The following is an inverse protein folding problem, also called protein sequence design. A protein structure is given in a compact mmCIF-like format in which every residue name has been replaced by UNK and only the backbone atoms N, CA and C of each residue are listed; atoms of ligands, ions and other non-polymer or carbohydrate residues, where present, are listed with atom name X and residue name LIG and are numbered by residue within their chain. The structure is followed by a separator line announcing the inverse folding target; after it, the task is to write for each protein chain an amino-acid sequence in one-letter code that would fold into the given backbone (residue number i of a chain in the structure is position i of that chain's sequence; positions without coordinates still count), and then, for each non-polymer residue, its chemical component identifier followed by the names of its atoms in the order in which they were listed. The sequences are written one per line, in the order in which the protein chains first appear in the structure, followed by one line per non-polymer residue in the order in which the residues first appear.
data_IF_474504431974
#
_entry.id   IF_474504431974
#
_cell.length_a   1.000
_cell.length_b   1.000
_cell.length_c   1.000
_cell.angle_alpha   90.00
_cell.angle_beta   90.00
_cell.angle_gamma   90.00
#
_symmetry.space_group_name_H-M   'P 1'
#
loop_
_entity.id
_entity.type
_entity.pdbx_description
1 polymer ?
#
# COMPACT_ATOMS: atom_id res chain seq x y z
N UNK A 1 -6.57 12.64 -14.22
CA UNK A 1 -6.19 12.62 -15.31
C UNK A 1 -6.72 13.96 -16.44
N UNK A 2 -8.01 14.41 -16.43
CA UNK A 2 -8.39 15.47 -17.05
C UNK A 2 -7.70 16.78 -16.83
N UNK A 3 -7.63 17.13 -15.64
CA UNK A 3 -6.43 18.49 -15.34
C UNK A 3 -5.34 18.41 -16.11
N UNK A 4 -4.61 17.30 -16.14
CA UNK A 4 -3.27 17.04 -16.73
C UNK A 4 -3.25 17.53 -18.25
N UNK A 5 -4.68 16.29 -18.97
CA UNK A 5 -4.51 16.70 -20.35
C UNK A 5 -4.79 17.96 -20.54
N UNK A 6 -5.74 18.71 -19.53
CA UNK A 6 -6.28 20.31 -20.36
C UNK A 6 -4.61 21.09 -20.10
N UNK A 7 -3.76 20.97 -19.28
CA UNK A 7 -2.37 20.98 -19.14
C UNK A 7 -1.75 21.08 -20.35
N UNK A 8 -1.59 19.87 -20.90
CA UNK A 8 -1.08 19.96 -22.16
C UNK A 8 -1.51 20.52 -23.74
N UNK A 9 -2.63 21.10 -23.47
CA UNK A 9 -3.29 21.63 -24.57
C UNK A 9 -2.86 22.96 -24.84
N UNK A 10 -1.75 23.06 -26.04
CA UNK A 10 -1.01 23.99 -26.20
C UNK A 10 -1.96 25.35 -26.60
N UNK A 11 -3.28 25.90 -26.62
CA UNK A 11 -4.01 26.94 -26.49
C UNK A 11 -3.80 27.52 -25.07
N UNK A 12 -3.45 26.57 -24.11
CA UNK A 12 -3.67 26.79 -22.89
C UNK A 12 -2.53 27.16 -22.36
N UNK A 13 -1.31 26.91 -22.96
CA UNK A 13 0.18 27.48 -22.45
C UNK A 13 1.07 27.19 -21.48
N UNK A 14 -0.23 25.96 -20.29
CA UNK A 14 0.37 26.12 -19.52
C UNK A 14 1.77 25.41 -19.14
N UNK A 15 2.23 24.33 -19.94
CA UNK A 15 3.26 23.55 -20.23
C UNK A 15 3.54 23.29 -21.99
N UNK A 16 4.86 23.84 -22.19
CA UNK A 16 5.13 23.85 -23.38
C UNK A 16 5.16 22.49 -24.29
N UNK A 17 5.56 21.93 -25.47
CA UNK A 17 6.15 20.69 -25.67
C UNK A 17 7.30 20.80 -25.56
N UNK A 18 8.46 21.13 -25.45
CA UNK A 18 9.97 21.42 -24.67
C UNK A 18 9.60 21.04 -23.63
N UNK A 19 9.19 21.62 -22.68
CA UNK A 19 9.39 21.56 -21.16
C UNK A 19 8.61 20.26 -20.74
N UNK A 20 7.49 19.65 -21.36
CA UNK A 20 6.86 18.58 -21.46
C UNK A 20 7.90 17.49 -21.68
N UNK A 21 8.79 17.62 -23.01
CA UNK A 21 9.86 16.20 -23.20
C UNK A 21 10.94 16.41 -22.24
N UNK A 22 11.81 17.44 -22.12
CA UNK A 22 12.61 17.30 -20.85
C UNK A 22 12.51 17.46 -19.78
N UNK A 23 11.21 17.37 -18.97
CA UNK A 23 10.79 17.20 -17.42
C UNK A 23 10.17 16.19 -17.09
N UNK A 24 9.47 15.88 -18.52
CA UNK A 24 8.70 14.50 -17.83
C UNK A 24 9.63 13.31 -17.39
N UNK A 25 9.33 12.64 -16.07
CA UNK A 25 9.77 11.74 -15.71
C UNK A 25 9.47 9.76 -15.85
N UNK A 26 9.88 9.88 -16.92
CA UNK A 26 9.88 8.79 -17.68
C UNK A 26 9.45 7.39 -16.81
N UNK A 27 11.23 7.51 -15.64
CA UNK A 27 11.57 6.62 -14.44
C UNK A 27 9.76 6.22 -13.21
N UNK A 28 9.37 7.25 -13.09
CA UNK A 28 8.24 7.24 -12.33
C UNK A 28 7.18 6.16 -13.14
N UNK A 29 7.11 6.32 -14.59
CA UNK A 29 6.20 5.76 -15.38
C UNK A 29 6.68 4.31 -15.26
N UNK A 30 7.15 3.97 -15.69
CA UNK A 30 8.46 2.42 -16.04
C UNK A 30 8.42 1.70 -14.62
N UNK A 31 8.03 2.40 -13.43
CA UNK A 31 8.32 2.01 -12.53
C UNK A 31 6.97 1.59 -12.08
N UNK A 32 5.95 2.20 -12.06
CA UNK A 32 4.41 1.65 -11.86
C UNK A 32 3.91 0.72 -12.98
N UNK A 33 4.38 1.07 -14.03
CA UNK A 33 3.91 -0.12 -15.15
C UNK A 33 4.61 -1.55 -14.90
N UNK A 34 5.81 -1.39 -13.81
CA UNK A 34 6.65 -2.76 -13.20
C UNK A 34 5.84 -3.58 -12.12
N UNK A 35 5.52 -2.42 -11.24
CA UNK A 35 5.10 -2.58 -10.26
C UNK A 35 3.38 -3.36 -10.95
N UNK A 36 2.64 -2.95 -11.57
CA UNK A 36 1.49 -3.98 -12.08
C UNK A 36 1.89 -4.78 -13.07
N UNK A 37 2.93 -5.14 -13.42
CA UNK A 37 3.51 -5.92 -14.58
C UNK A 37 3.61 -7.30 -13.04
N UNK A 38 3.97 -7.26 -12.14
CA UNK A 38 4.66 -8.22 -10.71
C UNK A 38 2.81 -8.18 -10.75
N UNK A 39 1.76 -7.51 -10.28
CA UNK A 39 0.65 -8.10 -9.84
C UNK A 39 0.34 -8.82 -10.83
N UNK A 40 0.36 -8.50 -12.08
CA UNK A 40 -0.34 -9.60 -12.96
C UNK A 40 0.49 -11.05 -12.92
N UNK A 41 2.10 -11.24 -12.83
CA UNK A 41 2.29 -12.13 -13.07
C UNK A 41 2.28 -12.93 -11.56
N UNK A 42 1.80 -12.28 -10.52
CA UNK A 42 1.69 -13.23 -9.23
C UNK A 42 -0.04 -14.05 -9.36
N UNK A 43 -0.92 -12.74 -10.25
CA UNK A 43 -2.21 -13.58 -10.44
C UNK A 43 -2.18 -14.88 -11.46
N UNK A 44 -1.48 -14.42 -12.52
CA UNK A 44 -1.57 -15.40 -13.83
C UNK A 44 -0.83 -16.71 -13.70
N UNK A 45 0.13 -16.45 -12.92
CA UNK A 45 1.41 -18.11 -12.49
C UNK A 45 0.92 -19.02 -11.60
N UNK A 46 -0.04 -18.66 -10.79
CA UNK A 46 -0.64 -19.65 -9.77
C UNK A 46 0.37 -19.15 -8.21
N UNK A 47 1.52 -18.22 -8.54
CA UNK A 47 2.50 -18.12 -7.50
C UNK A 47 1.15 -17.16 -6.27
N UNK A 48 0.40 -16.69 -6.66
CA UNK A 48 -1.13 -15.97 -5.82
C UNK A 48 -1.32 -17.00 -4.87
N UNK A 49 -1.78 -18.24 -5.44
CA UNK A 49 -2.46 -19.61 -4.72
C UNK A 49 -1.23 -19.61 -3.53
N UNK A 50 -0.30 -20.00 -4.35
CA UNK A 50 0.73 -20.49 -3.48
C UNK A 50 1.30 -19.91 -1.91
N UNK A 51 1.63 -18.24 -2.06
CA UNK A 51 1.31 -17.03 -1.21
C UNK A 51 0.70 -16.92 -0.04
N UNK A 52 -1.18 -17.47 -0.91
CA UNK A 52 -2.18 -17.63 0.03
C UNK A 52 -2.10 -18.25 0.86
N UNK A 53 -1.93 -19.91 0.65
CA UNK A 53 -1.83 -21.26 1.54
C UNK A 53 -0.94 -20.95 2.62
N UNK A 54 0.50 -19.99 2.22
CA UNK A 54 1.45 -19.72 3.20
C UNK A 54 0.91 -18.93 4.13
N UNK A 55 0.39 -17.68 3.97
CA UNK A 55 -0.16 -16.91 4.85
C UNK A 55 -1.55 -17.38 5.58
N UNK A 56 -2.36 -17.80 4.96
CA UNK A 56 -3.17 -18.82 5.77
C UNK A 56 -2.82 -19.42 6.59
N UNK A 57 -1.94 -20.52 6.49
CA UNK A 57 -1.70 -21.50 7.28
C UNK A 57 -0.46 -21.00 8.49
N UNK A 58 0.07 -19.87 8.11
CA UNK A 58 1.08 -19.49 8.88
C UNK A 58 -0.31 -18.61 10.51
N UNK A 59 -0.61 -17.86 9.71
CA UNK A 59 -1.62 -16.73 10.48
C UNK A 59 -2.66 -17.36 11.45
N UNK A 60 -2.99 -18.77 10.54
CA UNK A 60 -4.16 -19.20 11.44
C UNK A 60 -5.14 -18.29 11.51
N UNK A 61 -5.48 -17.99 9.91
CA UNK A 61 -6.80 -17.01 9.82
C UNK A 61 -8.03 -18.20 10.05
N UNK A 62 -8.76 -17.70 10.79
CA UNK A 62 -10.31 -18.15 10.70
C UNK A 62 -11.82 -17.29 10.66
N UNK A 63 -12.40 -17.63 9.50
CA UNK A 63 -13.29 -16.96 10.12
C UNK A 63 -14.37 -16.65 11.03
N UNK A 64 -14.47 -17.93 11.91
CA UNK A 64 -14.80 -17.37 13.61
C UNK A 64 -14.24 -16.15 14.37
N UNK A 65 -13.10 -15.68 13.58
CA UNK A 65 -12.36 -14.46 14.45
C UNK A 65 -12.02 -13.04 13.69
N UNK A 66 -13.31 -12.68 13.13
CA UNK A 66 -12.69 -11.84 12.06
C UNK A 66 -11.77 -10.20 12.47
N UNK A 67 -11.87 -10.34 13.81
CA UNK A 67 -11.46 -9.32 14.52
C UNK A 67 -10.03 -9.21 14.49
N UNK A 68 -9.52 -10.28 15.24
CA UNK A 68 -8.37 -11.28 14.64
C UNK A 68 -8.09 -11.71 13.23
N UNK A 69 -8.75 -11.72 12.12
CA UNK A 69 -8.27 -11.05 11.05
C UNK A 69 -8.37 -10.08 10.18
N UNK A 70 -8.62 -9.02 10.74
CA UNK A 70 -8.13 -7.71 10.54
C UNK A 70 -7.32 -7.17 10.69
N UNK A 71 -6.34 -7.74 11.86
CA UNK A 71 -5.00 -7.17 12.63
C UNK A 71 -4.21 -8.23 11.75
N UNK A 72 -4.48 -9.57 11.48
CA UNK A 72 -3.54 -10.10 10.98
C UNK A 72 -3.02 -9.77 9.27
N UNK A 73 -4.73 -9.29 9.16
CA UNK A 73 -4.03 -8.83 7.26
C UNK A 73 -3.92 -7.39 7.10
N UNK A 74 -3.70 -6.64 8.32
CA UNK A 74 -3.32 -5.36 8.18
C UNK A 74 -1.87 -5.76 8.79
N UNK A 75 -1.25 -6.88 9.59
CA UNK A 75 -0.10 -6.54 9.74
C UNK A 75 0.72 -7.28 8.62
N UNK A 76 0.59 -8.42 8.22
CA UNK A 76 1.14 -8.73 6.96
C UNK A 76 1.30 -7.56 5.81
N UNK A 77 0.02 -6.65 5.79
CA UNK A 77 0.57 -5.42 4.75
C UNK A 77 1.99 -4.63 5.31
N UNK A 78 1.38 -4.51 6.60
CA UNK A 78 2.62 -3.53 7.18
C UNK A 78 3.99 -4.04 7.40
N UNK A 79 4.64 -5.58 7.39
CA UNK A 79 5.62 -6.39 7.43
C UNK A 79 6.05 -6.22 5.92
N UNK A 80 4.98 -6.80 4.65
CA UNK A 80 5.16 -5.95 3.43
C UNK A 80 6.13 -4.98 3.19
N UNK A 81 5.22 -4.15 3.72
CA UNK A 81 6.26 -2.54 3.48
C UNK A 81 7.36 -2.59 3.72
N UNK A 82 8.00 -3.63 4.86
CA UNK A 82 9.55 -2.89 5.07
C UNK A 82 10.32 -3.93 3.38
N UNK A 83 9.66 -4.30 2.95
CA UNK A 83 10.74 -5.05 1.64
C UNK A 83 10.20 -4.41 0.49
N UNK A 84 8.95 -3.60 0.24
CA UNK A 84 8.75 -2.95 -0.29
C UNK A 84 8.31 -1.46 -0.27
N UNK A 85 7.87 -0.58 -1.20
CA UNK A 85 7.24 0.70 -1.61
C UNK A 85 5.32 0.45 -0.85
N UNK A 86 5.01 1.57 -1.19
CA UNK A 86 3.42 1.55 -0.70
C UNK A 86 2.85 0.77 -1.76
N UNK A 87 3.33 1.41 -3.11
CA UNK A 87 2.44 0.85 -4.15
C UNK A 87 2.77 -0.56 -4.59
N UNK A 88 3.75 -1.17 -3.84
CA UNK A 88 4.32 -2.52 -4.30
C UNK A 88 3.66 -3.83 -3.32
N UNK A 89 2.73 -2.79 -2.24
CA UNK A 89 2.19 -3.88 -1.02
C UNK A 89 0.92 -4.60 -2.29
N UNK A 90 0.32 -3.59 -2.33
CA UNK A 90 -1.15 -3.54 -2.84
C UNK A 90 -1.01 -4.74 -4.18
N UNK A 91 0.19 -4.74 -4.50
CA UNK A 91 0.65 -5.42 -6.10
C UNK A 91 0.85 -7.12 -6.21
N UNK A 92 1.07 -7.54 -4.41
CA UNK A 92 1.41 -8.03 -3.76
C UNK A 92 0.05 -8.97 -3.36
N UNK A 93 -0.81 -8.02 -2.69
CA UNK A 93 -1.73 -8.42 -2.08
C UNK A 93 -3.17 -8.48 -2.94
N UNK A 94 -3.14 -7.85 -3.24
CA UNK A 94 -4.77 -7.84 -4.48
C UNK A 94 -5.00 -9.08 -5.31
N UNK A 95 -3.96 -9.46 -6.18
CA UNK A 95 -4.72 -10.73 -6.46
C UNK A 95 -4.64 -11.65 -5.36
N UNK A 96 -4.40 -12.02 -4.19
CA UNK A 96 -4.79 -13.10 -3.20
C UNK A 96 -5.53 -12.43 -2.70
N UNK A 97 -6.33 -11.58 -2.78
CA UNK A 97 -7.45 -11.19 -1.75
C UNK A 97 -8.74 -11.84 -1.55
N UNK A 98 -9.30 -12.38 -2.47
CA UNK A 98 -10.74 -12.95 -2.79
C UNK A 98 -10.22 -14.42 -1.61
N UNK A 99 -8.78 -15.08 -1.40
CA UNK A 99 -8.30 -16.48 -1.14
C UNK A 99 -8.33 -15.55 0.52
N UNK A 100 -8.18 -14.62 0.94
CA UNK A 100 -7.92 -14.25 1.90
C UNK A 100 -9.16 -13.52 2.94
N UNK A 101 -10.03 -13.50 1.70
CA UNK A 101 -11.22 -13.00 2.28
C UNK A 101 -12.23 -14.26 2.99
N UNK A 102 -12.44 -15.23 1.96
CA UNK A 102 -12.48 -17.09 1.99
C UNK A 102 -12.06 -17.66 3.35
N UNK A 103 -10.58 -17.16 3.94
CA UNK A 103 -10.11 -17.68 4.73
C UNK A 103 -10.29 -16.61 6.14
N UNK A 104 -10.57 -15.39 5.58
CA UNK A 104 -10.65 -14.96 6.84
C UNK A 104 -12.03 -14.52 7.55
N UNK A 105 -13.17 -15.03 6.88
CA UNK A 105 -14.59 -14.69 7.34
C UNK A 105 -14.63 -13.16 6.53
N UNK A 106 -13.79 -12.37 6.31
CA UNK A 106 -13.78 -10.31 6.09
C UNK A 106 -14.61 -10.94 4.67
N UNK A 107 -15.59 -9.79 4.79
CA UNK A 107 -15.89 -9.21 3.17
C UNK A 107 -14.58 -8.98 2.51
N UNK A 108 -14.83 -8.93 0.96
CA UNK A 108 -13.19 -8.56 0.31
C UNK A 108 -13.19 -7.09 -0.30
N UNK A 109 -13.88 -6.11 0.03
CA UNK A 109 -14.25 -5.17 0.26
C UNK A 109 -12.91 -4.67 1.79
N UNK A 110 -13.49 -5.54 2.77
CA UNK A 110 -13.06 -5.04 4.50
C UNK A 110 -11.55 -5.63 3.98
N UNK A 111 -11.08 -6.70 3.49
CA UNK A 111 -9.48 -6.88 3.02
C UNK A 111 -8.74 -6.43 2.62
N UNK A 112 -9.44 -5.98 1.21
CA UNK A 112 -8.68 -4.38 0.72
C UNK A 112 -8.47 -3.64 1.25
N UNK A 113 -9.26 -3.22 1.88
CA UNK A 113 -9.33 -1.90 3.07
C UNK A 113 -8.36 -2.26 4.39
N UNK A 114 -7.94 -3.24 4.68
CA UNK A 114 -6.80 -3.90 5.76
C UNK A 114 -5.37 -3.72 5.12
N UNK A 115 -5.66 -3.57 3.94
CA UNK A 115 -4.18 -3.67 3.44
C UNK A 115 -3.88 -1.53 3.15
N UNK A 116 -4.72 -1.04 2.83
CA UNK A 116 -4.45 0.48 3.22
C UNK A 116 -4.49 0.90 4.39
N UNK A 117 -4.63 -0.08 5.43
CA UNK A 117 -4.50 0.42 7.01
C UNK A 117 -3.33 0.08 7.40
N UNK A 118 -2.62 -1.44 6.49
CA UNK A 118 -1.40 -1.75 6.92
C UNK A 118 -0.10 -0.98 6.30
N UNK A 119 -0.46 -1.02 4.55
CA UNK A 119 0.96 -0.15 4.42
C UNK A 119 0.80 1.34 4.20
N UNK A 120 -0.11 1.96 4.25
CA UNK A 120 -0.41 3.58 4.95
C UNK A 120 1.09 3.60 6.49
N UNK A 121 0.65 2.79 7.24
CA UNK A 121 1.91 2.41 8.03
C UNK A 121 3.34 2.26 8.18
N UNK A 122 4.07 4.36 8.07
CA UNK A 122 5.13 4.27 6.94
C UNK A 122 5.94 4.05 8.26
N UNK A 123 7.43 3.22 8.34
CA UNK A 123 7.78 2.94 9.11
C UNK A 123 9.57 3.60 8.89
N UNK A 124 9.54 3.51 7.81
CA UNK A 124 11.03 3.48 6.96
C UNK A 124 10.47 4.68 5.47
N UNK A 125 11.33 5.71 5.47
CA UNK A 125 11.09 7.22 5.19
C UNK A 125 11.26 6.50 3.13
N UNK A 126 11.84 6.08 3.07
CA UNK A 126 12.25 4.74 1.68
C UNK A 126 10.80 3.85 0.90
N UNK A 127 9.71 3.90 1.95
CA UNK A 127 8.72 3.32 1.76
C UNK A 127 7.76 3.81 1.28
N UNK A 128 8.19 5.09 1.30
CA UNK A 128 7.27 6.63 0.43
C UNK A 128 7.93 7.30 -0.36
N UNK A 129 8.31 6.66 -1.75
CA UNK A 129 9.53 7.71 -2.17
C UNK A 129 9.56 9.52 -2.29
N UNK A 130 8.07 9.79 -2.21
CA UNK A 130 8.05 11.43 -1.84
C UNK A 130 8.54 12.25 -0.85
N UNK A 131 8.85 10.71 0.31
CA UNK A 131 9.24 11.29 1.24
C UNK A 131 11.02 11.34 1.23
N UNK A 132 11.57 10.28 0.85
CA UNK A 132 12.91 10.98 0.44
C UNK A 132 13.24 11.93 -0.46
N UNK A 133 12.36 12.44 -1.37
CA UNK A 133 12.91 13.78 -1.85
C UNK A 133 12.75 14.88 -1.33
N UNK A 134 11.54 14.69 -0.64
CA UNK A 134 11.35 16.17 0.76
C UNK A 134 12.51 16.17 1.67
N UNK A 135 12.94 14.90 1.76
CA UNK A 135 13.86 15.19 3.11
C UNK A 135 15.45 15.63 2.29
N UNK A 136 15.75 14.92 1.11
CA UNK A 136 16.96 15.65 0.14
C UNK A 136 16.94 17.22 0.01
N UNK A 137 15.35 17.51 -0.52
CA UNK A 137 15.16 19.58 -0.92
C UNK A 137 15.57 19.80 0.74
N UNK A 138 15.15 19.64 1.52
CA UNK A 138 15.27 20.24 3.37
C UNK A 138 16.18 19.64 4.25
N UNK A 139 17.43 18.84 2.88
CA UNK A 139 18.79 18.85 3.76
C UNK A 139 18.21 17.74 5.14
N UNK A 140 17.49 17.60 5.13
CA UNK A 140 17.20 16.71 6.46
C UNK A 140 17.84 15.48 6.43
N UNK A 141 18.58 14.80 7.51
CA UNK A 141 19.69 13.81 7.39
C UNK A 141 18.58 12.61 7.63
N UNK A 142 19.21 11.33 6.98
CA UNK A 142 18.38 10.20 6.63
C UNK A 142 17.87 9.60 8.32
N UNK A 143 18.63 9.75 9.46
CA UNK A 143 18.72 9.43 10.72
C UNK A 143 17.55 9.67 11.38
N UNK A 144 17.37 11.50 11.32
CA UNK A 144 15.89 11.88 11.73
C UNK A 144 14.54 11.69 10.77
N UNK A 145 14.74 11.38 9.69
CA UNK A 145 14.04 11.06 8.76
C UNK A 145 13.48 9.50 9.20
N UNK A 146 14.18 8.42 9.17
CA UNK A 146 13.68 7.07 10.49
C UNK A 146 13.27 7.38 11.69
N UNK A 147 14.18 8.26 12.52
CA UNK A 147 13.55 8.11 14.01
C UNK A 147 11.44 8.83 13.85
N UNK A 148 11.90 9.92 12.72
CA UNK A 148 10.02 10.44 12.97
C UNK A 148 9.31 9.13 12.48
N UNK A 149 9.25 8.59 11.08
CA UNK A 149 8.46 7.63 10.28
C UNK A 149 8.48 6.24 11.61
N UNK A 150 9.69 5.83 12.47
CA UNK A 150 9.17 4.83 13.52
C UNK A 150 8.46 5.31 14.18
N UNK A 151 9.03 6.75 14.78
CA UNK A 151 7.66 6.93 15.81
C UNK A 151 6.43 7.24 15.18
N UNK A 152 6.21 7.71 14.24
CA UNK A 152 4.48 7.65 13.81
C UNK A 152 4.26 6.66 12.91
N UNK A 153 5.36 4.94 12.92
CA UNK A 153 4.37 3.88 12.39
C UNK A 153 4.39 3.34 13.84
N UNK A 154 4.91 3.56 14.82
CA UNK A 154 4.37 2.65 16.27
C UNK A 154 3.09 3.95 16.81
N UNK A 155 3.03 4.84 16.65
CA UNK A 155 2.21 5.49 17.17
C UNK A 155 0.22 4.73 16.04
N UNK A 156 0.72 4.60 14.52
CA UNK A 156 -0.02 4.45 14.13
C UNK A 156 -0.70 2.84 14.07
N UNK A 157 0.48 2.08 14.62
CA UNK A 157 0.09 0.76 14.84
C UNK A 157 -0.38 0.26 16.61
N UNK A 158 -0.55 1.21 17.70
CA UNK A 158 -0.75 1.13 18.67
C UNK A 158 -2.18 1.84 19.00
N UNK A 159 -2.60 2.72 18.11
CA UNK A 159 -3.39 4.26 18.48
C UNK A 159 -4.23 3.76 17.19
N UNK A 160 -3.42 3.96 16.09
CA UNK A 160 -4.73 4.21 14.82
C UNK A 160 -5.16 2.97 14.64
N UNK A 161 -4.32 1.99 14.59
CA UNK A 161 -5.38 0.55 14.01
C UNK A 161 -6.37 -0.05 14.61
N UNK A 162 -6.13 0.17 16.22
CA UNK A 162 -7.10 -0.42 17.31
C UNK A 162 -8.03 0.61 16.74
N UNK A 163 -8.41 2.18 17.17
CA UNK A 163 -9.22 3.28 16.51
C UNK A 163 -9.99 2.89 15.53
N UNK A 164 -8.88 2.37 14.32
CA UNK A 164 -9.67 1.84 13.25
C UNK A 164 -10.47 0.69 13.37
N UNK A 165 -9.96 -0.51 13.71
CA UNK A 165 -10.72 -1.15 14.04
C UNK A 165 -12.00 -1.47 14.85
N UNK A 166 -12.17 -0.65 15.67
CA UNK A 166 -13.14 -0.17 16.32
C UNK A 166 -14.49 0.92 15.27
N UNK A 167 -13.92 1.39 15.00
CA UNK A 167 -14.48 2.85 13.84
C UNK A 167 -15.09 1.60 12.81
N UNK A 168 -14.48 0.57 12.12
CA UNK A 168 -15.41 -0.44 11.73
C UNK A 168 -16.16 -1.00 11.93
N UNK A 169 -16.26 -1.70 13.30
CA UNK A 169 -17.01 -2.30 14.12
C UNK A 169 -18.28 -1.20 14.12
N UNK A 170 -18.40 -0.08 13.82
CA UNK A 170 -19.07 0.51 14.17
C UNK A 170 -19.63 1.11 13.42
N UNK A 171 -19.26 0.45 11.95
CA UNK A 171 -19.59 0.89 10.39
C UNK A 171 -20.16 -0.19 9.81
N UNK A 172 -19.90 -1.60 11.02
CA UNK A 172 -20.89 -2.90 10.27
C UNK A 172 -19.97 -3.61 9.12
N UNK A 173 -18.46 -2.92 8.97
CA UNK A 173 -17.58 -3.66 8.36
C UNK A 173 -16.53 -4.85 8.81
N UNK A 174 -16.69 -5.15 10.06
CA UNK A 174 -16.62 -5.60 11.57
C UNK A 174 -17.38 -6.16 12.20
N UNK A 175 -18.13 -7.80 12.18
CA UNK A 175 -18.25 -7.91 13.25
C UNK A 175 -18.56 -7.74 14.66
#
# INVERSE_FOLDING_TARGET
LGVGIVCLVPLLGVISPETFKEKMPISPLLYVAGIIGVGAVVAETGLGAFISERIVNASNLSPDDPLRGFFVLSGIAMFLGFFSTMPGVPAILVPIASDLSVASGLELKTVLMTQVVGFSTVWLPYQVPPIIVGMQLAGVPMMAGIKITALIGLISLIILNPIVAVWWQLLGYLP
#
